data_IF_795116325623
#
_entry.id   IF_795116325623
#
_cell.length_a   1.000
_cell.length_b   1.000
_cell.length_c   1.000
_cell.angle_alpha   90.00
_cell.angle_beta   90.00
_cell.angle_gamma   90.00
#
_symmetry.space_group_name_H-M   'P 1'
#
loop_
_entity.id
_entity.type
_entity.pdbx_description
1 polymer ?
#
# COMPACT_ATOMS: atom_id res chain seq x y z
N UNK A 1 11.09 -26.17 22.57
CA UNK A 1 11.71 -25.99 21.43
C UNK A 1 10.76 -26.29 20.75
N UNK A 2 10.18 -25.76 20.14
CA UNK A 2 9.81 -26.59 18.58
C UNK A 2 10.81 -26.60 17.19
N UNK A 3 11.14 -27.25 17.35
CA UNK A 3 11.96 -28.08 15.77
C UNK A 3 11.31 -28.07 15.08
N UNK A 4 12.13 -27.69 13.62
CA UNK A 4 10.91 -27.87 12.26
C UNK A 4 11.65 -28.99 12.02
N UNK A 5 10.76 -29.99 11.74
CA UNK A 5 11.19 -31.08 10.85
C UNK A 5 11.98 -31.04 9.87
N UNK A 6 11.47 -29.77 8.37
CA UNK A 6 12.15 -29.88 7.40
C UNK A 6 12.04 -28.07 7.70
N UNK A 7 13.04 -27.85 6.96
CA UNK A 7 13.35 -26.16 6.37
C UNK A 7 13.54 -26.39 4.15
N UNK A 8 13.07 -25.40 3.80
CA UNK A 8 13.38 -25.42 2.43
C UNK A 8 13.55 -23.54 2.12
N UNK A 9 14.68 -23.64 1.72
CA UNK A 9 15.12 -22.46 0.86
C UNK A 9 14.66 -22.42 -0.29
N UNK A 10 13.44 -21.31 -0.78
CA UNK A 10 12.66 -20.75 -1.79
C UNK A 10 13.54 -19.39 -2.54
N UNK A 11 13.83 -19.95 -3.65
CA UNK A 11 14.12 -18.83 -4.24
C UNK A 11 13.67 -17.23 -4.17
N UNK A 12 14.10 -16.51 -4.03
CA UNK A 12 13.81 -14.98 -3.16
C UNK A 12 13.26 -14.69 -4.88
N UNK A 13 14.31 -14.73 -6.38
CA UNK A 13 14.22 -14.79 -7.34
C UNK A 13 13.81 -15.67 -8.33
N UNK A 14 12.73 -15.47 -9.01
CA UNK A 14 12.18 -16.46 -9.57
C UNK A 14 12.95 -16.61 -10.84
N UNK A 15 12.98 -17.66 -11.30
CA UNK A 15 13.50 -18.15 -12.80
C UNK A 15 13.02 -17.18 -13.92
N UNK A 16 14.38 -16.38 -14.74
CA UNK A 16 14.01 -15.06 -15.64
C UNK A 16 12.95 -15.63 -16.78
N UNK A 17 12.32 -16.82 -17.22
CA UNK A 17 11.50 -17.26 -17.98
C UNK A 17 10.04 -17.30 -16.84
N UNK A 18 10.16 -17.06 -15.92
CA UNK A 18 8.94 -16.89 -15.09
C UNK A 18 7.99 -16.23 -15.40
N UNK A 19 6.59 -16.75 -15.44
CA UNK A 19 5.79 -15.55 -15.53
C UNK A 19 4.55 -15.89 -14.74
N UNK A 20 3.68 -15.16 -14.16
CA UNK A 20 2.76 -15.73 -12.91
C UNK A 20 3.23 -15.36 -11.80
N UNK A 21 1.77 -15.41 -10.75
CA UNK A 21 2.57 -14.90 -9.21
C UNK A 21 3.64 -15.03 -8.51
N UNK A 22 4.25 -14.80 -7.81
CA UNK A 22 5.59 -15.36 -6.66
C UNK A 22 4.82 -16.06 -5.78
N UNK A 23 3.44 -15.70 -5.79
CA UNK A 23 2.59 -16.90 -4.01
C UNK A 23 2.40 -18.23 -5.04
N UNK A 24 2.26 -17.86 -6.45
CA UNK A 24 1.95 -19.17 -7.21
C UNK A 24 2.94 -20.16 -7.13
N UNK A 25 4.19 -19.37 -7.72
CA UNK A 25 5.20 -19.86 -7.32
C UNK A 25 5.82 -20.94 -5.68
N UNK A 26 5.83 -19.94 -5.11
CA UNK A 26 5.87 -20.51 -4.04
C UNK A 26 4.98 -21.34 -3.24
N UNK A 27 3.45 -21.41 -3.78
CA UNK A 27 2.64 -22.27 -3.03
C UNK A 27 3.26 -24.01 -3.99
N UNK A 28 3.58 -24.10 -5.54
CA UNK A 28 4.02 -24.85 -6.62
C UNK A 28 5.31 -25.66 -5.44
N UNK A 29 6.20 -25.19 -4.94
CA UNK A 29 7.57 -25.48 -4.24
C UNK A 29 7.13 -25.93 -2.98
N UNK A 30 6.14 -25.62 -2.41
CA UNK A 30 5.09 -25.74 -1.14
C UNK A 30 4.26 -27.33 -0.65
N UNK A 31 4.35 -27.12 -1.95
CA UNK A 31 2.75 -28.44 -2.62
C UNK A 31 1.34 -27.44 -1.91
N UNK A 32 1.56 -26.42 -1.82
CA UNK A 32 0.27 -25.80 -1.28
C UNK A 32 -0.51 -25.12 -2.53
N UNK A 33 -2.05 -25.64 -2.76
CA UNK A 33 -2.70 -24.98 -3.82
C UNK A 33 -2.54 -23.10 -3.20
N UNK A 34 -2.04 -22.28 -4.07
CA UNK A 34 -2.88 -20.93 -3.64
C UNK A 34 -3.88 -20.52 -5.00
N UNK A 35 -4.90 -19.95 -4.62
CA UNK A 35 -6.37 -19.96 -4.65
C UNK A 35 -6.11 -17.70 -5.10
N UNK A 36 -5.79 -17.31 -5.91
CA UNK A 36 -5.85 -15.65 -6.31
C UNK A 36 -7.00 -15.19 -6.41
N UNK A 37 -8.08 -16.14 -6.92
CA UNK A 37 -9.02 -15.26 -7.43
C UNK A 37 -10.42 -15.31 -6.28
N UNK A 38 -9.96 -15.92 -4.88
CA UNK A 38 -10.74 -15.87 -4.10
C UNK A 38 -10.18 -14.99 -3.11
N UNK A 39 -9.55 -13.55 -2.59
CA UNK A 39 -8.60 -12.99 -1.60
C UNK A 39 -10.37 -12.45 -1.05
N UNK A 40 -10.14 -12.53 0.88
CA UNK A 40 -10.57 -12.35 1.51
C UNK A 40 -9.49 -11.04 2.41
N UNK A 41 -10.70 -10.15 3.16
CA UNK A 41 -9.84 -9.10 3.82
C UNK A 41 -9.54 -10.10 5.08
N UNK A 42 -8.47 -9.72 5.41
CA UNK A 42 -7.92 -10.44 6.93
C UNK A 42 -8.54 -9.39 8.03
N UNK A 43 -8.93 -10.16 8.90
CA UNK A 43 -9.58 -10.01 10.25
C UNK A 43 -8.91 -9.44 10.93
N UNK A 44 -10.02 -7.91 11.18
CA UNK A 44 -8.51 -6.43 12.10
C UNK A 44 -9.27 -6.23 13.13
N UNK A 45 -7.98 -6.93 14.17
CA UNK A 45 -8.23 -7.20 15.88
C UNK A 45 -8.85 -5.70 15.95
N UNK A 46 -9.49 -5.93 17.20
CA UNK A 46 -10.15 -4.57 18.11
C UNK A 46 -8.67 -3.61 18.81
N UNK A 47 -7.61 -4.07 19.43
CA UNK A 47 -7.17 -3.78 19.24
C UNK A 47 -6.08 -2.69 18.33
N UNK A 48 -5.96 -3.11 17.34
CA UNK A 48 -5.52 -2.42 15.90
C UNK A 48 -6.26 -1.36 15.58
N UNK A 49 -7.80 -1.46 15.73
CA UNK A 49 -9.00 -0.20 15.60
C UNK A 49 -8.67 0.59 16.57
N UNK A 50 -8.12 0.65 17.80
CA UNK A 50 -8.30 1.27 18.95
C UNK A 50 -6.86 2.26 18.70
N UNK A 51 -5.83 1.60 18.10
CA UNK A 51 -4.75 2.44 18.22
C UNK A 51 -4.65 3.35 16.54
N UNK A 52 -5.63 2.69 15.46
CA UNK A 52 -5.77 3.98 14.34
C UNK A 52 -7.00 4.91 14.87
N UNK A 53 -8.14 4.83 15.71
CA UNK A 53 -8.60 5.75 16.18
C UNK A 53 -7.57 6.84 16.93
N UNK A 54 -6.56 6.55 17.96
CA UNK A 54 -5.74 7.40 18.47
C UNK A 54 -4.61 8.11 17.28
N UNK A 55 -3.95 7.12 16.60
CA UNK A 55 -2.72 7.89 15.47
C UNK A 55 -3.89 8.76 15.05
N UNK A 56 -5.35 8.47 14.13
CA UNK A 56 -6.25 9.36 13.55
C UNK A 56 -6.46 10.82 14.02
N UNK A 57 -6.57 10.43 14.95
CA UNK A 57 -6.99 12.02 15.77
C UNK A 57 -5.44 12.71 16.22
N UNK A 58 -4.44 11.86 16.72
CA UNK A 58 -2.81 12.76 17.12
C UNK A 58 -2.69 13.62 15.38
N UNK A 59 -2.72 12.65 14.14
CA UNK A 59 -2.92 13.38 13.18
C UNK A 59 -3.71 14.70 12.53
N UNK A 60 -4.88 14.51 13.30
CA UNK A 60 -5.97 15.57 12.94
C UNK A 60 -6.92 14.94 12.20
N UNK A 61 -7.38 14.29 12.23
CA UNK A 61 -8.38 13.47 11.62
C UNK A 61 -9.51 13.15 12.43
N UNK A 62 -10.87 13.35 12.15
CA UNK A 62 -11.74 12.70 12.31
C UNK A 62 -12.29 11.44 12.02
N UNK A 63 -11.94 10.85 12.62
CA UNK A 63 -12.31 9.33 12.75
C UNK A 63 -13.49 8.63 12.43
N UNK A 64 -14.62 9.96 12.03
CA UNK A 64 -15.44 9.24 12.26
C UNK A 64 -16.07 9.51 11.12
N UNK A 65 -15.59 10.29 9.74
CA UNK A 65 -15.18 10.90 8.76
C UNK A 65 -14.48 9.65 8.08
N UNK A 66 -14.79 9.78 6.77
CA UNK A 66 -14.08 8.56 5.34
C UNK A 66 -13.29 9.84 5.16
N UNK A 67 -12.06 8.83 4.67
CA UNK A 67 -10.29 9.58 4.43
C UNK A 67 -9.96 8.15 3.31
N UNK A 68 -8.82 9.54 2.73
CA UNK A 68 -8.11 8.62 1.85
C UNK A 68 -7.04 8.86 2.22
N UNK A 69 -6.85 7.07 2.02
CA UNK A 69 -4.98 7.12 2.58
C UNK A 69 -3.85 6.96 1.32
N UNK A 70 -2.72 7.39 2.04
CA UNK A 70 -1.62 7.81 0.72
C UNK A 70 -0.48 7.35 1.15
N UNK A 71 0.26 6.72 0.35
CA UNK A 71 1.81 6.21 0.71
C UNK A 71 2.40 6.58 0.16
N UNK A 72 3.85 7.74 0.01
CA UNK A 72 3.83 8.14 -1.59
C UNK A 72 5.63 7.03 -1.65
N UNK A 73 5.56 6.03 -0.50
CA UNK A 73 6.94 5.63 -0.43
C UNK A 73 7.84 4.07 -1.13
N UNK A 74 8.35 3.78 -1.11
CA UNK A 74 8.38 2.42 -1.50
C UNK A 74 10.51 2.19 -1.15
N UNK A 75 10.42 1.05 -1.54
CA UNK A 75 12.09 0.28 -0.95
C UNK A 75 13.26 1.16 -1.86
N UNK A 76 12.26 1.39 -3.21
CA UNK A 76 13.35 2.06 -4.46
C UNK A 76 12.98 3.17 -4.57
N UNK A 77 13.79 4.27 -5.12
CA UNK A 77 13.49 5.56 -5.54
C UNK A 77 13.23 5.87 -6.92
N UNK A 78 13.08 4.32 -7.69
CA UNK A 78 12.85 4.31 -9.10
C UNK A 78 11.05 4.09 -9.04
N UNK A 79 10.48 3.61 -8.20
CA UNK A 79 9.74 2.91 -7.68
C UNK A 79 8.07 3.77 -7.08
N UNK A 80 8.50 5.26 -6.89
CA UNK A 80 8.00 6.02 -6.32
C UNK A 80 7.52 6.89 -7.23
N UNK A 81 6.02 7.62 -7.13
CA UNK A 81 5.76 8.70 -8.15
C UNK A 81 5.81 9.53 -7.35
N UNK A 82 6.16 10.88 -8.12
CA UNK A 82 6.67 12.30 -7.70
C UNK A 82 5.29 12.39 -7.01
N UNK A 83 6.32 12.58 -5.31
CA UNK A 83 5.27 13.30 -4.27
C UNK A 83 4.78 14.54 -4.61
N UNK A 84 4.54 15.43 -5.60
CA UNK A 84 4.03 16.73 -6.02
C UNK A 84 2.51 16.16 -6.85
N UNK A 85 2.47 14.95 -7.55
CA UNK A 85 1.38 14.04 -8.04
C UNK A 85 0.66 13.52 -7.08
N UNK A 86 0.69 12.96 -5.74
CA UNK A 86 0.09 12.37 -4.61
C UNK A 86 -0.28 13.82 -3.99
N UNK A 87 0.71 15.07 -3.56
CA UNK A 87 -0.16 16.27 -3.39
C UNK A 87 -1.25 16.97 -4.30
N UNK A 88 -1.35 16.90 -5.80
CA UNK A 88 -2.25 17.05 -6.53
C UNK A 88 -3.23 16.40 -6.41
N UNK A 89 -2.82 14.95 -6.31
CA UNK A 89 -4.14 13.84 -6.20
C UNK A 89 -4.78 13.89 -4.77
N UNK A 90 -4.17 14.41 -3.72
CA UNK A 90 -4.87 14.44 -2.17
C UNK A 90 -5.83 15.63 -2.58
N UNK A 91 -5.79 16.99 -3.02
CA UNK A 91 -6.20 17.85 -3.24
C UNK A 91 -7.31 17.81 -4.43
N UNK A 92 -7.39 17.17 -5.29
CA UNK A 92 -8.51 16.50 -6.18
C UNK A 92 -9.35 15.28 -5.67
N UNK A 93 -8.91 14.17 -5.21
CA UNK A 93 -9.73 14.01 -4.01
C UNK A 93 -11.24 14.50 -3.23
N UNK A 94 -10.25 15.40 -2.82
CA UNK A 94 -11.08 16.61 -1.66
C UNK A 94 -11.11 15.14 -0.36
N UNK A 95 -11.86 15.93 0.28
CA UNK A 95 -12.27 15.66 1.75
C UNK A 95 -11.21 14.80 2.94
N UNK A 96 -10.97 14.02 3.60
CA UNK A 96 -10.10 13.77 4.52
C UNK A 96 -8.91 13.35 3.88
N UNK A 97 -7.50 13.47 3.29
CA UNK A 97 -6.46 12.61 3.11
C UNK A 97 -5.24 12.56 4.21
N UNK A 98 -5.15 11.06 4.06
CA UNK A 98 -3.88 10.99 5.32
C UNK A 98 -2.50 10.48 4.43
N UNK A 99 -1.26 11.63 5.10
CA UNK A 99 -0.63 10.85 4.04
C UNK A 99 0.32 9.46 5.43
N UNK A 100 0.40 8.52 5.01
CA UNK A 100 1.54 7.74 5.97
C UNK A 100 2.74 7.96 5.03
N UNK A 101 3.91 7.90 5.81
CA UNK A 101 4.75 8.03 6.06
C UNK A 101 5.80 6.73 6.54
N UNK A 102 6.59 6.01 5.92
CA UNK A 102 7.29 4.73 6.45
C UNK A 102 8.84 5.24 6.53
N UNK A 103 10.08 4.48 7.39
CA UNK A 103 11.33 4.66 7.25
C UNK A 103 12.11 5.41 6.50
N UNK A 104 11.81 4.77 5.31
CA UNK A 104 12.46 4.89 4.12
C UNK A 104 12.26 6.36 3.81
N UNK A 105 11.43 7.18 4.30
CA UNK A 105 10.75 8.70 4.07
C UNK A 105 11.34 9.26 4.91
N UNK A 106 11.17 9.10 6.05
CA UNK A 106 11.91 9.47 7.11
C UNK A 106 13.44 9.88 7.22
N UNK A 107 14.27 8.79 6.25
CA UNK A 107 15.70 8.76 6.25
C UNK A 107 16.29 9.55 5.50
N UNK A 108 15.46 9.35 3.96
CA UNK A 108 15.65 10.17 2.55
C UNK A 108 15.45 11.09 2.12
N UNK A 109 14.40 11.69 3.02
CA UNK A 109 13.43 12.77 2.72
C UNK A 109 14.28 14.52 3.41
N UNK A 110 14.38 15.10 3.30
CA UNK A 110 15.10 16.26 3.70
C UNK A 110 14.11 16.74 4.69
N UNK A 111 13.94 17.42 6.18
CA UNK A 111 13.14 17.45 7.36
C UNK A 111 12.28 18.64 6.47
N UNK A 112 13.18 19.67 5.74
CA UNK A 112 11.71 20.90 5.63
C UNK A 112 10.44 20.09 4.80
N UNK A 113 11.10 18.76 3.87
CA UNK A 113 10.14 18.38 3.15
C UNK A 113 8.73 17.70 3.98
N UNK A 114 9.35 16.90 4.60
CA UNK A 114 7.94 16.28 5.90
C UNK A 114 7.72 17.60 6.39
N UNK A 115 8.21 18.34 7.12
CA UNK A 115 7.44 19.57 7.83
C UNK A 115 6.41 20.01 6.61
N UNK A 116 6.76 20.40 5.60
CA UNK A 116 5.65 20.98 4.75
C UNK A 116 4.87 20.58 3.87
N UNK A 117 4.84 18.92 3.81
CA UNK A 117 3.67 17.49 3.90
C UNK A 117 2.76 17.86 4.68
N UNK A 118 3.44 17.87 6.18
CA UNK A 118 2.56 17.93 7.63
C UNK A 118 1.90 19.50 7.71
N UNK A 119 2.28 20.25 7.01
CA UNK A 119 1.76 21.37 7.53
C UNK A 119 0.48 21.75 6.42
N UNK A 120 0.31 20.71 5.01
CA UNK A 120 -0.33 20.60 4.16
C UNK A 120 -1.63 19.41 4.17
N UNK A 121 -1.09 18.33 5.04
CA UNK A 121 -1.77 17.45 5.04
C UNK A 121 -1.74 16.65 6.18
N UNK A 122 -2.87 15.90 6.70
CA UNK A 122 -2.53 15.30 7.92
C UNK A 122 -1.43 13.66 7.42
N UNK A 123 -0.79 13.74 8.37
CA UNK A 123 0.32 12.63 7.87
C UNK A 123 0.80 11.63 9.50
N UNK A 124 0.70 10.53 9.12
CA UNK A 124 1.56 9.97 10.36
C UNK A 124 2.63 9.09 9.50
N UNK A 125 3.47 9.57 10.38
CA UNK A 125 5.34 9.05 10.12
C UNK A 125 5.48 7.73 11.31
N UNK A 126 5.70 6.31 10.57
CA UNK A 126 6.72 5.27 11.31
C UNK A 126 5.55 4.72 12.06
N UNK A 127 3.85 5.03 11.91
CA UNK A 127 3.38 4.45 13.55
C UNK A 127 3.67 2.81 13.01
N UNK A 128 3.17 2.41 14.49
CA UNK A 128 3.17 0.74 15.05
C UNK A 128 2.14 -0.31 13.68
N UNK A 129 2.82 -1.33 13.58
CA UNK A 129 2.55 -2.49 12.78
C UNK A 129 0.54 -2.52 12.80
N UNK A 130 0.33 -2.77 14.10
CA UNK A 130 -1.04 -2.63 14.54
C UNK A 130 -1.55 -1.50 13.98
N UNK A 131 -1.30 0.01 14.49
CA UNK A 131 -2.55 0.91 14.13
C UNK A 131 -2.12 0.96 12.79
N UNK A 132 -1.14 1.03 12.09
CA UNK A 132 -0.86 0.39 10.46
C UNK A 132 -2.10 0.34 9.92
N UNK A 133 -2.39 -0.88 10.15
CA UNK A 133 -3.40 -1.91 9.74
C UNK A 133 -4.90 -1.34 10.28
N UNK A 134 -5.27 -0.87 11.44
CA UNK A 134 -5.97 -0.63 11.26
C UNK A 134 -6.70 0.46 10.85
N UNK A 135 -5.48 1.71 10.07
CA UNK A 135 -5.61 2.78 9.65
C UNK A 135 -6.08 2.61 8.04
N UNK A 136 -4.75 1.41 7.77
CA UNK A 136 -5.50 0.93 6.58
C UNK A 136 -7.00 0.66 6.11
N UNK A 137 -6.91 -0.44 7.20
CA UNK A 137 -8.40 -1.14 7.29
C UNK A 137 -9.74 -0.28 7.14
N UNK A 138 -9.54 0.81 8.02
CA UNK A 138 -10.86 2.04 7.85
C UNK A 138 -10.54 3.14 6.93
N UNK A 139 -9.59 3.05 5.71
CA UNK A 139 -9.85 3.63 5.13
C UNK A 139 -10.79 3.37 3.69
N UNK A 140 -10.96 4.74 3.22
CA UNK A 140 -12.43 4.22 1.93
C UNK A 140 -11.89 3.91 0.85
N UNK A 141 -10.00 4.62 0.39
CA UNK A 141 -9.89 3.97 -0.35
C UNK A 141 -8.02 4.52 0.20
N UNK A 142 -7.32 3.95 -1.42
CA UNK A 142 -5.97 3.79 -0.44
C UNK A 142 -5.19 3.97 -2.05
N UNK A 143 -4.42 5.15 -2.18
CA UNK A 143 -3.26 4.82 -3.22
C UNK A 143 -1.32 4.71 -3.18
N UNK A 144 -0.78 4.15 -3.52
CA UNK A 144 0.39 4.41 -3.27
C UNK A 144 1.47 3.13 -3.77
N UNK A 145 2.45 3.29 -3.73
CA UNK A 145 3.36 2.77 -4.47
C UNK A 145 3.74 1.14 -4.35
N UNK A 146 4.57 0.22 -5.02
CA UNK A 146 5.04 -1.02 -5.04
C UNK A 146 5.74 -1.06 -3.36
N UNK A 147 5.12 -1.46 -2.62
CA UNK A 147 5.81 -1.03 -1.37
C UNK A 147 4.79 -2.24 -0.40
N UNK A 148 5.37 -2.48 1.01
CA UNK A 148 4.97 -3.40 1.87
C UNK A 148 3.71 -2.52 2.63
N UNK A 149 3.62 -1.07 2.79
CA UNK A 149 2.20 -0.74 2.85
C UNK A 149 1.06 -1.27 1.82
N UNK A 150 1.29 -0.89 0.33
CA UNK A 150 0.14 -0.82 -0.37
C UNK A 150 -0.19 -2.68 -0.04
N UNK A 151 1.09 -3.33 -0.04
CA UNK A 151 0.27 -4.97 0.08
C UNK A 151 -0.80 -5.10 1.76
N UNK A 152 -0.14 -4.31 2.93
CA UNK A 152 -0.92 -4.45 4.15
C UNK A 152 -2.48 -4.24 3.49
N UNK A 153 -2.56 -2.42 2.87
CA UNK A 153 -3.65 -1.67 2.23
C UNK A 153 -4.77 -3.02 1.95
N UNK A 154 -4.16 -3.71 1.08
CA UNK A 154 -5.26 -4.98 0.29
C UNK A 154 -4.77 -6.10 0.79
N UNK A 155 -4.67 -6.85 1.78
CA UNK A 155 -4.40 -7.45 3.05
C UNK A 155 -5.66 -7.20 4.23
N UNK A 156 -6.11 -5.48 4.18
CA UNK A 156 -6.90 -5.32 4.86
C UNK A 156 -8.22 -5.43 4.67
N UNK A 157 -8.23 -5.71 2.95
CA UNK A 157 -9.76 -4.85 2.50
C UNK A 157 -9.88 -3.84 1.82
N UNK A 158 -8.47 -2.82 2.33
CA UNK A 158 -9.31 -1.55 1.62
C UNK A 158 -9.42 -1.41 0.07
N UNK A 159 -9.96 -0.56 -0.40
CA UNK A 159 -9.79 -0.73 -2.06
C UNK A 159 -8.50 0.51 -2.52
N UNK A 160 -7.30 -0.79 -2.91
CA UNK A 160 -6.31 -0.13 -3.05
C UNK A 160 -6.05 -0.02 -4.71
N UNK A 161 -5.10 1.22 -4.55
CA UNK A 161 -4.54 1.63 -6.13
C UNK A 161 -3.36 1.02 -5.74
N UNK A 162 -2.16 0.16 -6.68
CA UNK A 162 -0.87 0.15 -6.62
C UNK A 162 0.01 0.70 -7.62
N UNK A 163 0.98 2.01 -7.61
CA UNK A 163 1.49 1.70 -8.70
C UNK A 163 3.04 1.11 -8.94
N UNK A 164 3.24 0.64 -10.26
CA UNK A 164 4.32 -0.07 -10.37
C UNK A 164 5.01 0.71 -11.32
N UNK A 165 6.42 0.79 -10.96
CA UNK A 165 7.44 1.46 -11.62
C UNK A 165 8.38 0.09 -12.52
N UNK A 166 9.38 0.14 -12.35
CA UNK A 166 10.18 -0.74 -13.23
C UNK A 166 10.38 -2.14 -12.99
N UNK A 167 9.31 -2.47 -11.62
CA UNK A 167 8.98 -3.60 -11.30
C UNK A 167 7.96 -4.49 -11.61
N UNK A 168 8.04 -5.59 -11.86
CA UNK A 168 7.34 -6.83 -12.44
C UNK A 168 5.97 -6.98 -11.21
N UNK A 169 4.65 -5.63 -12.05
CA UNK A 169 3.46 -6.19 -11.28
C UNK A 169 3.04 -7.37 -11.37
N UNK A 170 3.04 -8.25 -12.07
CA UNK A 170 2.76 -9.65 -12.58
C UNK A 170 3.23 -10.96 -11.59
N UNK A 171 4.68 -10.37 -10.72
CA UNK A 171 5.43 -10.86 -9.82
C UNK A 171 4.58 -10.54 -8.20
N UNK A 172 4.31 -9.32 -7.96
CA UNK A 172 4.52 -8.47 -6.78
C UNK A 172 2.88 -8.05 -6.45
N UNK A 173 2.39 -7.73 -7.35
CA UNK A 173 0.73 -6.83 -7.70
C UNK A 173 0.24 -7.42 -6.25
N UNK A 174 -0.37 -6.29 -5.46
CA UNK A 174 -0.87 -6.70 -4.04
C UNK A 174 -2.03 -7.67 -4.24
N UNK A 175 -2.39 -8.50 -3.11
CA UNK A 175 -3.70 -9.24 -3.16
C UNK A 175 -4.37 -9.14 -1.85
N UNK A 176 -5.16 -8.58 -2.28
CA UNK A 176 -6.67 -8.55 -2.01
C UNK A 176 -8.32 -8.25 -2.82
N UNK A 177 -8.85 -8.15 -1.33
CA UNK A 177 -10.39 -7.95 -2.18
C UNK A 177 -10.93 -7.31 -3.23
N UNK A 178 -9.94 -6.11 -2.99
CA UNK A 178 -10.48 -4.94 -4.14
C UNK A 178 -8.68 -3.92 -4.28
N UNK A 179 -9.05 -5.00 -5.05
CA UNK A 179 -7.00 -4.11 -5.45
C UNK A 179 -6.90 -3.76 -7.23
N UNK A 180 -6.38 -2.54 -7.59
CA UNK A 180 -6.19 -1.76 -8.72
C UNK A 180 -4.68 -1.95 -8.63
N UNK A 181 -3.94 -1.96 -10.16
CA UNK A 181 -2.65 -1.82 -10.26
C UNK A 181 -2.82 -1.38 -11.83
N UNK A 182 -1.90 0.05 -11.55
CA UNK A 182 -1.47 1.03 -12.76
C UNK A 182 0.14 0.59 -12.81
N UNK A 183 0.78 0.20 -14.13
CA UNK A 183 2.10 -0.09 -14.11
C UNK A 183 2.58 0.83 -15.53
N UNK A 184 3.78 1.41 -15.25
CA UNK A 184 4.58 2.09 -16.28
C UNK A 184 5.95 1.91 -16.04
N UNK A 185 7.26 1.24 -17.07
CA UNK A 185 8.52 1.53 -16.59
C UNK A 185 8.67 2.96 -16.07
N UNK A 186 8.34 4.20 -16.24
CA UNK A 186 8.62 5.17 -15.74
C UNK A 186 7.19 5.75 -14.93
N UNK A 187 6.68 5.82 -14.06
CA UNK A 187 5.88 6.41 -13.05
C UNK A 187 5.56 7.82 -13.41
N UNK A 188 6.24 8.61 -13.78
CA UNK A 188 5.94 9.86 -13.73
C UNK A 188 5.18 10.22 -15.36
N UNK A 189 5.35 9.27 -16.23
CA UNK A 189 4.00 8.74 -17.51
C UNK A 189 2.56 9.10 -17.14
N UNK A 190 2.58 8.60 -15.88
CA UNK A 190 0.98 8.63 -15.10
C UNK A 190 0.68 10.15 -14.91
N UNK A 191 -0.10 10.57 -15.14
CA UNK A 191 -0.65 11.47 -14.74
C UNK A 191 -1.80 11.73 -13.64
N UNK A 192 -2.39 12.57 -12.59
CA UNK A 192 -3.55 12.21 -11.67
C UNK A 192 -4.95 11.92 -12.14
N UNK A 193 -4.73 12.20 -13.58
CA UNK A 193 -5.97 11.86 -13.95
C UNK A 193 -6.56 10.61 -14.54
N UNK A 194 -5.31 9.75 -14.55
CA UNK A 194 -4.76 8.33 -15.00
C UNK A 194 -5.24 7.71 -13.36
N UNK A 195 -5.28 8.42 -12.68
CA UNK A 195 -4.72 8.02 -11.07
C UNK A 195 -6.30 7.88 -10.50
N UNK A 196 -6.92 9.31 -11.13
CA UNK A 196 -8.26 9.41 -10.86
C UNK A 196 -9.47 8.00 -11.29
N UNK A 197 -9.44 8.61 -12.63
CA UNK A 197 -10.14 7.28 -13.35
C UNK A 197 -10.12 5.63 -12.98
N UNK A 198 -8.80 5.60 -12.30
CA UNK A 198 -8.52 4.20 -11.75
C UNK A 198 -9.40 3.82 -10.31
N UNK A 199 -9.73 5.11 -9.52
CA UNK A 199 -10.05 5.21 -8.32
C UNK A 199 -11.73 5.29 -8.32
N UNK A 200 -12.01 5.57 -9.32
CA UNK A 200 -13.66 5.41 -10.02
C UNK A 200 -14.26 3.92 -9.90
N UNK A 201 -15.39 3.76 -9.10
CA UNK A 201 -15.54 2.66 -8.99
C UNK A 201 -16.10 1.88 -10.32
N UNK A 202 -15.41 0.90 -10.49
CA UNK A 202 -16.07 0.17 -11.68
C UNK A 202 -17.39 -0.16 -11.63
N UNK A 203 -18.81 0.06 -11.73
CA UNK A 203 -20.16 0.03 -12.63
C UNK A 203 -19.90 -1.46 -12.30
N UNK A 204 -20.25 -2.38 -11.19
CA UNK A 204 -20.73 -3.51 -11.44
C UNK A 204 -21.82 -3.67 -11.85
#
# INVERSE_FOLDING_TARGET
>A
MCGAATAAVLPVRPPAEFRGHLLELWGDLLGVRIDLSAQAAWPVADAWRAQAREALGSAGLDAKKSYFAIHPGSGGREKCWPLERFRELARRVGGQCLFLLGPAECDRWPTREIEALGREFPTLANPPLGALAGVLAGAAAYAGNDSGVSHLAAAMGTRTLALFGPSRADHFAPVGPAVTVLARDRLEALSVANILNALEPTSR
#
